data_IF_836915060867
#
_entry.id   IF_836915060867
#
_cell.length_a   1.000
_cell.length_b   1.000
_cell.length_c   1.000
_cell.angle_alpha   90.00
_cell.angle_beta   90.00
_cell.angle_gamma   90.00
#
_symmetry.space_group_name_H-M   'P 1'
#
loop_
_entity.id
_entity.type
_entity.pdbx_description
1 polymer ?
#
# COMPACT_ATOMS: atom_id res chain seq x y z
N UNK A 1 23.51 -9.97 48.72
CA UNK A 1 23.07 -9.08 47.67
C UNK A 1 22.52 -9.52 46.53
N UNK A 2 21.04 -9.19 46.30
CA UNK A 2 20.08 -9.87 45.02
C UNK A 2 20.45 -8.67 44.04
N UNK A 3 20.87 -9.22 43.10
CA UNK A 3 20.72 -8.30 42.14
C UNK A 3 19.29 -8.14 41.66
N UNK A 4 18.76 -7.11 41.76
CA UNK A 4 17.21 -6.28 41.05
C UNK A 4 17.44 -6.83 39.60
N UNK A 5 17.31 -7.31 39.35
CA UNK A 5 16.69 -7.40 37.50
C UNK A 5 16.00 -6.04 37.28
N UNK A 6 16.10 -5.28 37.25
CA UNK A 6 15.18 -4.03 36.53
C UNK A 6 14.42 -4.78 35.44
N UNK A 7 13.29 -5.02 35.23
CA UNK A 7 12.12 -5.33 34.30
C UNK A 7 12.43 -4.23 32.87
N UNK A 8 13.75 -4.83 32.59
CA UNK A 8 13.28 -3.89 30.80
C UNK A 8 12.82 -3.75 30.11
N UNK A 9 11.63 -2.54 30.46
CA UNK A 9 10.40 -1.84 29.86
C UNK A 9 10.82 -2.54 28.47
N UNK A 10 9.90 -3.58 27.67
CA UNK A 10 9.66 -3.50 26.71
C UNK A 10 9.19 -2.61 25.98
N UNK A 11 9.28 -2.45 24.26
CA UNK A 11 8.95 -2.00 23.55
C UNK A 11 7.30 -2.25 22.81
N UNK A 12 6.17 -1.64 23.45
CA UNK A 12 4.62 -2.59 22.84
C UNK A 12 4.63 -2.07 21.41
N UNK A 13 4.11 -2.65 20.34
CA UNK A 13 4.01 -2.34 19.30
C UNK A 13 2.75 -2.55 19.27
N UNK A 14 1.12 -1.58 18.84
CA UNK A 14 -0.09 -1.76 18.62
C UNK A 14 -0.17 -1.90 17.33
N UNK A 15 -1.80 -3.12 16.40
CA UNK A 15 -2.08 -2.51 15.29
C UNK A 15 -3.44 -3.28 15.54
N UNK A 16 -4.30 -2.63 14.80
CA UNK A 16 -5.71 -3.19 14.22
C UNK A 16 -5.86 -3.94 12.90
N UNK A 17 -6.09 -4.74 13.24
CA UNK A 17 -5.76 -5.85 11.86
C UNK A 17 -7.26 -6.13 10.93
N UNK A 18 -7.04 -6.60 9.95
CA UNK A 18 -8.54 -7.19 9.27
C UNK A 18 -7.90 -8.63 9.15
N UNK A 19 -8.18 -9.13 9.77
CA UNK A 19 -7.70 -10.87 9.62
C UNK A 19 -9.51 -11.47 9.45
N UNK A 20 -10.01 -11.00 9.74
CA UNK A 20 -11.88 -11.42 9.50
C UNK A 20 -12.58 -10.40 8.46
N UNK A 21 -13.71 -10.70 7.75
CA UNK A 21 -14.05 -9.87 6.90
C UNK A 21 -13.61 -9.53 6.10
N UNK A 22 -14.57 -8.62 4.95
CA UNK A 22 -14.00 -8.75 4.06
C UNK A 22 -12.76 -7.95 3.45
N UNK A 23 -12.30 -7.59 4.49
CA UNK A 23 -11.00 -6.84 3.83
C UNK A 23 -9.69 -8.12 3.94
N UNK A 24 -10.23 -9.56 4.87
CA UNK A 24 -9.48 -10.57 5.30
C UNK A 24 -8.29 -10.95 4.56
N UNK A 25 -8.39 -11.38 2.95
CA UNK A 25 -7.27 -11.25 2.07
C UNK A 25 -5.93 -10.68 2.27
N UNK A 26 -6.32 -8.81 2.55
CA UNK A 26 -4.74 -8.20 2.34
C UNK A 26 -4.50 -7.97 3.94
N UNK A 27 -5.62 -7.82 4.61
CA UNK A 27 -5.60 -7.58 5.97
C UNK A 27 -4.86 -8.82 6.69
N UNK A 28 -4.76 -9.96 6.63
CA UNK A 28 -3.92 -10.98 6.88
C UNK A 28 -2.32 -11.16 6.67
N UNK A 29 -2.52 -11.02 5.24
CA UNK A 29 -1.10 -10.45 4.53
C UNK A 29 -0.20 -9.40 4.82
N UNK A 30 -1.05 -8.08 5.14
CA UNK A 30 -0.17 -6.93 5.73
C UNK A 30 0.18 -7.51 7.25
N UNK A 31 -0.64 -8.36 8.09
CA UNK A 31 -0.26 -8.57 9.45
C UNK A 31 0.77 -9.94 9.65
N UNK A 32 0.90 -10.60 8.28
CA UNK A 32 1.91 -11.63 8.44
C UNK A 32 3.05 -10.58 7.87
N UNK A 33 3.24 -9.44 7.34
CA UNK A 33 4.51 -8.90 7.08
C UNK A 33 4.98 -7.99 8.39
N UNK A 34 4.09 -7.27 8.92
CA UNK A 34 4.26 -6.79 10.24
C UNK A 34 4.95 -8.26 11.20
N UNK A 35 3.96 -9.03 11.05
CA UNK A 35 4.66 -10.48 12.55
C UNK A 35 6.09 -10.96 12.17
N UNK A 36 6.63 -11.03 10.47
CA UNK A 36 7.91 -11.28 10.00
C UNK A 36 8.77 -10.28 10.34
N UNK A 37 8.60 -8.90 10.50
CA UNK A 37 9.50 -7.78 10.96
C UNK A 37 9.27 -7.88 12.85
N UNK A 38 8.31 -7.97 13.63
CA UNK A 38 8.89 -7.91 15.15
C UNK A 38 9.24 -9.49 15.37
N UNK A 39 9.07 -10.49 14.53
CA UNK A 39 10.07 -11.54 14.30
C UNK A 39 11.69 -11.27 14.22
N UNK A 40 12.06 -10.69 13.30
CA UNK A 40 13.19 -10.30 12.88
C UNK A 40 13.94 -9.38 13.85
N UNK A 41 13.44 -8.67 14.51
CA UNK A 41 13.59 -7.62 15.35
C UNK A 41 13.65 -8.31 16.79
N UNK A 42 13.02 -9.15 17.33
CA UNK A 42 13.05 -10.20 17.96
C UNK A 42 14.13 -10.82 18.03
N UNK A 43 14.51 -11.87 16.86
CA UNK A 43 15.29 -12.25 16.88
C UNK A 43 16.97 -11.64 16.86
N UNK A 44 17.17 -10.40 16.19
CA UNK A 44 18.60 -9.64 16.41
C UNK A 44 18.43 -8.81 18.19
N UNK A 45 17.84 -9.97 19.32
CA UNK A 45 17.98 -9.29 20.65
C UNK A 45 17.00 -7.74 20.43
N UNK A 46 15.99 -7.12 20.27
CA UNK A 46 15.03 -6.19 20.06
C UNK A 46 15.45 -5.20 19.75
N UNK A 47 14.89 -3.95 19.69
CA UNK A 47 14.92 -2.59 19.22
C UNK A 47 15.92 -2.07 20.18
N UNK A 48 17.04 -0.80 19.28
CA UNK A 48 18.17 -0.26 19.51
C UNK A 48 17.69 0.64 19.78
N UNK A 49 17.17 1.28 21.37
CA UNK A 49 16.57 2.22 21.96
C UNK A 49 17.83 3.39 22.59
N UNK A 50 17.66 4.57 22.30
CA UNK A 50 18.19 5.85 23.47
C UNK A 50 19.55 5.70 22.54
N UNK A 51 20.47 6.73 23.39
CA UNK A 51 22.08 6.86 22.97
C UNK A 51 22.65 5.95 23.51
N UNK A 52 22.72 4.87 24.64
CA UNK A 52 23.36 3.55 24.57
C UNK A 52 22.99 2.42 23.76
N UNK A 53 21.90 2.70 22.99
CA UNK A 53 21.86 1.60 21.93
C UNK A 53 21.30 0.43 22.77
N UNK A 54 20.53 0.42 23.74
CA UNK A 54 20.09 -0.64 24.72
C UNK A 54 18.78 -1.63 23.66
N UNK A 55 19.46 -2.90 23.53
CA UNK A 55 18.37 -3.43 22.76
C UNK A 55 16.98 -3.77 24.11
N UNK A 56 16.11 -2.91 23.47
CA UNK A 56 14.71 -3.59 23.90
C UNK A 56 14.09 -4.67 23.37
N UNK A 57 13.20 -5.87 23.79
CA UNK A 57 12.77 -6.53 23.56
C UNK A 57 10.96 -5.88 23.13
N UNK A 58 10.52 -6.45 21.98
CA UNK A 58 9.31 -5.83 21.50
C UNK A 58 8.14 -6.83 22.02
N UNK A 59 6.84 -6.38 22.06
CA UNK A 59 5.70 -7.01 22.05
C UNK A 59 4.41 -6.66 21.19
N UNK A 60 4.31 -7.21 20.63
CA UNK A 60 3.24 -7.23 19.41
C UNK A 60 1.48 -7.20 20.15
N UNK A 61 1.07 -6.17 20.46
CA UNK A 61 -0.60 -6.48 20.51
C UNK A 61 -1.94 -6.07 19.26
N UNK A 62 -2.32 -6.90 18.82
CA UNK A 62 -2.88 -7.29 17.40
C UNK A 62 -4.35 -7.47 18.00
N UNK A 63 -4.98 -6.65 17.41
CA UNK A 63 -6.72 -6.89 17.73
C UNK A 63 -7.44 -6.79 16.39
N UNK A 64 -8.23 -7.61 16.12
CA UNK A 64 -9.09 -7.87 14.65
C UNK A 64 -10.23 -6.66 14.99
N UNK A 65 -10.39 -6.16 13.22
CA UNK A 65 -11.46 -5.25 13.45
C UNK A 65 -12.50 -6.00 12.62
N UNK A 66 -11.89 -7.10 11.97
CA UNK A 66 -12.94 -7.94 11.38
C UNK A 66 -13.59 -7.09 10.02
N UNK A 67 -13.05 -6.08 9.69
CA UNK A 67 -13.03 -5.12 8.63
C UNK A 67 -13.86 -4.31 8.95
N UNK A 68 -14.32 -3.86 10.13
CA UNK A 68 -15.10 -2.99 10.33
C UNK A 68 -14.70 -1.71 11.05
N UNK A 69 -14.82 -0.30 10.52
CA UNK A 69 -14.57 1.05 10.95
C UNK A 69 -14.65 1.04 12.49
N UNK A 70 -15.99 0.96 12.69
CA UNK A 70 -16.09 0.70 14.52
C UNK A 70 -15.01 0.04 14.90
N UNK A 71 -14.84 -0.95 14.61
CA UNK A 71 -13.65 -1.96 15.88
C UNK A 71 -12.85 -1.30 15.35
N UNK A 72 -12.16 -0.75 14.24
CA UNK A 72 -10.91 -0.38 14.19
C UNK A 72 -10.71 0.81 15.22
N UNK A 73 -11.69 1.67 14.80
CA UNK A 73 -11.49 2.75 16.18
C UNK A 73 -11.06 2.70 17.29
N UNK A 74 -12.54 1.59 18.15
CA UNK A 74 -12.53 0.98 18.89
C UNK A 74 -11.58 0.82 19.50
N UNK A 75 -10.67 -0.78 19.09
CA UNK A 75 -9.16 -1.02 19.22
C UNK A 75 -8.17 -0.06 19.19
N UNK A 76 -7.91 0.88 18.48
CA UNK A 76 -7.16 1.96 18.24
C UNK A 76 -7.46 2.71 19.71
N UNK A 77 -8.51 3.24 20.29
CA UNK A 77 -8.69 3.56 21.35
C UNK A 77 -8.10 2.72 22.32
N UNK A 78 -8.23 1.53 22.35
CA UNK A 78 -8.03 0.36 23.15
C UNK A 78 -6.35 0.28 23.42
N UNK A 79 -5.97 0.31 21.94
CA UNK A 79 -4.56 0.05 22.04
C UNK A 79 -3.87 1.49 22.70
N UNK A 80 -4.21 2.53 22.44
CA UNK A 80 -3.41 3.90 23.38
C UNK A 80 -3.75 4.11 24.62
N UNK A 81 -5.26 3.46 25.43
CA UNK A 81 -5.46 4.62 26.31
C UNK A 81 -5.55 2.66 27.88
N UNK A 82 -5.92 1.61 27.08
CA UNK A 82 -5.45 0.20 28.08
C UNK A 82 -4.27 -0.08 27.58
N UNK A 83 -3.45 -0.82 26.47
CA UNK A 83 -2.06 -1.05 26.15
C UNK A 83 -0.78 0.21 26.36
N UNK A 84 -1.39 1.16 25.93
CA UNK A 84 -0.08 2.28 25.96
C UNK A 84 0.92 2.03 25.05
N UNK A 85 0.45 1.61 24.01
CA UNK A 85 1.53 1.17 23.08
C UNK A 85 2.08 2.45 22.81
N UNK A 86 4.00 2.08 22.67
CA UNK A 86 4.59 3.09 22.44
C UNK A 86 4.61 3.54 20.43
N UNK A 87 4.06 2.24 19.68
CA UNK A 87 4.27 2.30 18.35
C UNK A 87 2.99 1.78 17.99
N UNK A 88 2.12 3.23 17.05
CA UNK A 88 0.51 2.57 16.76
C UNK A 88 0.87 2.46 15.26
N UNK A 89 0.81 1.59 14.84
CA UNK A 89 0.49 1.21 13.57
C UNK A 89 -1.10 0.95 12.90
N UNK A 90 -1.15 1.68 11.76
CA UNK A 90 -2.38 1.57 11.26
C UNK A 90 -3.13 0.48 10.84
N UNK A 91 -4.55 0.51 10.95
CA UNK A 91 -5.28 -0.81 9.74
C UNK A 91 -4.94 -1.09 8.30
N UNK A 92 -5.10 -2.07 7.98
CA UNK A 92 -5.55 -2.26 6.53
C UNK A 92 -6.79 -1.18 5.93
N UNK A 93 -6.40 -0.36 5.11
CA UNK A 93 -7.59 -0.31 4.27
C UNK A 93 -8.13 1.60 4.68
N UNK A 94 -8.29 2.51 3.49
CA UNK A 94 -8.36 3.70 3.86
C UNK A 94 -9.59 4.10 4.64
N UNK A 95 -10.21 3.68 4.07
CA UNK A 95 -11.76 3.97 5.22
C UNK A 95 -11.41 4.04 7.05
N UNK A 96 -10.85 2.52 7.42
CA UNK A 96 -10.15 2.52 8.52
C UNK A 96 -9.26 3.28 8.94
N UNK A 97 -8.53 3.43 7.72
CA UNK A 97 -7.10 4.48 8.57
C UNK A 97 -7.71 5.93 8.88
N UNK A 98 -8.64 6.30 7.63
CA UNK A 98 -9.08 7.74 8.37
C UNK A 98 -9.64 7.90 9.36
N UNK A 99 -10.62 7.02 9.85
CA UNK A 99 -11.08 7.08 11.20
C UNK A 99 -10.39 6.83 12.41
N UNK A 100 -9.40 6.10 12.28
CA UNK A 100 -8.58 6.30 13.65
C UNK A 100 -7.39 7.39 13.26
N UNK A 101 -7.04 7.86 12.19
CA UNK A 101 -5.96 8.90 11.99
C UNK A 101 -6.40 10.11 13.10
N UNK A 102 -7.45 10.83 12.87
CA UNK A 102 -7.89 11.68 14.03
C UNK A 102 -7.77 11.27 15.38
N UNK A 103 -8.07 10.10 15.75
CA UNK A 103 -8.04 9.82 16.67
C UNK A 103 -6.79 9.81 17.82
N UNK A 104 -6.06 9.00 16.90
CA UNK A 104 -4.09 8.94 16.98
C UNK A 104 -3.26 10.46 17.12
N UNK A 105 -3.66 11.40 16.78
CA UNK A 105 -3.39 12.80 15.99
C UNK A 105 -3.72 13.31 17.58
N UNK A 106 -4.77 13.38 18.18
CA UNK A 106 -5.29 13.86 19.21
C UNK A 106 -4.64 13.31 20.98
N UNK A 107 -3.80 12.02 20.54
CA UNK A 107 -3.37 11.67 22.02
C UNK A 107 -1.60 11.49 21.35
N UNK A 108 -1.61 12.59 20.30
CA UNK A 108 -0.15 12.92 20.29
C UNK A 108 0.53 11.85 19.43
N UNK A 109 0.18 10.81 19.04
CA UNK A 109 0.60 9.45 18.44
C UNK A 109 0.83 9.25 17.01
N UNK A 110 1.86 9.42 16.88
CA UNK A 110 2.05 8.52 15.38
C UNK A 110 1.04 7.18 14.76
N UNK A 111 0.61 7.77 13.65
CA UNK A 111 -0.18 6.70 12.95
C UNK A 111 0.83 6.23 11.78
N UNK A 112 1.52 4.59 11.91
CA UNK A 112 2.40 4.58 10.96
C UNK A 112 1.53 3.84 10.11
N UNK A 113 1.35 4.31 9.18
CA UNK A 113 0.17 3.68 7.82
C UNK A 113 0.70 3.09 7.11
N UNK A 114 0.41 1.32 6.52
CA UNK A 114 0.85 0.80 5.73
C UNK A 114 -0.16 0.20 4.76
N UNK A 115 -1.98 0.94 5.31
CA UNK A 115 -2.98 -0.02 4.72
C UNK A 115 -3.37 1.58 4.02
N UNK A 116 -3.53 2.36 4.19
CA UNK A 116 -4.60 3.33 3.63
C UNK A 116 -3.64 4.12 2.53
N UNK A 117 -4.06 3.94 1.60
CA UNK A 117 -3.67 4.59 0.23
C UNK A 117 -4.28 6.10 0.07
N UNK A 118 -5.83 6.18 0.48
CA UNK A 118 -6.65 7.50 0.06
C UNK A 118 -5.91 8.70 -0.11
N UNK A 119 -5.30 9.56 -0.55
CA UNK A 119 -4.92 10.84 -0.55
C UNK A 119 -5.31 11.80 0.48
N UNK A 120 -6.68 11.25 1.44
CA UNK A 120 -7.41 12.23 2.42
C UNK A 120 -6.98 11.78 3.95
N UNK A 121 -5.96 10.66 3.76
CA UNK A 121 -5.58 9.99 5.01
C UNK A 121 -4.34 10.80 5.21
N UNK A 122 -3.36 11.84 4.41
CA UNK A 122 -2.32 12.79 5.16
C UNK A 122 -2.94 13.39 6.23
N UNK A 123 -4.28 14.15 5.21
CA UNK A 123 -4.67 14.97 5.52
C UNK A 123 -5.47 15.15 7.13
N UNK A 124 -6.05 13.68 7.24
CA UNK A 124 -6.64 13.80 8.10
C UNK A 124 -6.06 13.03 9.62
N UNK A 125 -4.92 12.90 9.26
CA UNK A 125 -4.17 13.03 10.58
C UNK A 125 -3.61 13.80 10.77
N UNK A 126 -3.79 15.19 10.85
CA UNK A 126 -3.36 16.39 11.39
C UNK A 126 -1.56 16.83 11.21
N UNK A 127 -1.04 16.20 10.78
CA UNK A 127 0.21 16.25 10.86
C UNK A 127 1.37 14.89 11.26
N UNK A 128 0.29 13.94 11.72
CA UNK A 128 0.94 12.83 12.36
C UNK A 128 0.87 11.33 12.09
N UNK A 129 -0.02 11.08 10.95
CA UNK A 129 0.36 10.07 9.52
C UNK A 129 1.86 10.24 9.26
N UNK A 130 2.50 8.95 9.34
CA UNK A 130 3.44 8.34 8.14
C UNK A 130 3.09 7.43 7.44
N UNK A 131 3.06 7.53 6.58
CA UNK A 131 2.60 6.23 5.11
C UNK A 131 4.03 5.79 4.31
N UNK A 132 3.93 4.67 4.55
CA UNK A 132 5.43 3.97 3.38
C UNK A 132 4.63 3.83 2.23
N UNK A 133 3.36 3.91 1.79
CA UNK A 133 3.28 3.53 0.31
C UNK A 133 2.46 4.99 0.12
N UNK A 134 2.67 4.96 -1.46
CA UNK A 134 2.35 5.69 -2.30
C UNK A 134 0.55 5.97 -2.32
N UNK A 135 0.12 7.64 -2.23
CA UNK A 135 -1.30 7.72 -2.45
C UNK A 135 -1.73 7.24 -3.36
N UNK A 136 -3.10 7.03 -3.48
CA UNK A 136 -3.80 6.38 -4.08
C UNK A 136 -3.95 6.83 -5.62
N UNK A 137 -3.77 8.39 -5.88
CA UNK A 137 -3.87 9.46 -7.00
C UNK A 137 -2.80 8.86 -7.83
N UNK A 138 -1.56 8.81 -7.23
CA UNK A 138 -0.66 8.00 -8.25
C UNK A 138 -0.77 6.43 -8.83
N UNK A 139 -1.71 5.40 -8.51
CA UNK A 139 -1.38 4.51 -9.03
C UNK A 139 -1.46 4.47 -10.43
N UNK A 140 -2.53 4.29 -11.27
CA UNK A 140 -2.97 4.97 -12.45
C UNK A 140 -2.40 5.99 -13.25
N UNK A 141 -2.17 7.69 -12.45
CA UNK A 141 -1.79 8.64 -13.02
C UNK A 141 -1.46 8.35 -14.17
N UNK A 142 0.19 7.81 -14.51
CA UNK A 142 0.76 7.85 -15.62
C UNK A 142 0.61 6.72 -16.90
N UNK A 143 -0.46 6.08 -16.91
CA UNK A 143 -1.34 5.05 -17.45
C UNK A 143 -2.00 5.59 -18.96
N UNK A 144 -2.86 6.91 -18.49
CA UNK A 144 -3.19 7.45 -20.19
C UNK A 144 -1.96 7.86 -21.04
N UNK A 145 -0.64 8.17 -20.92
CA UNK A 145 0.51 8.28 -21.14
C UNK A 145 0.66 7.33 -21.96
N UNK A 146 0.81 6.20 -21.28
CA UNK A 146 1.42 4.78 -21.88
C UNK A 146 0.67 4.31 -22.99
N UNK A 147 -0.74 4.55 -22.35
CA UNK A 147 -2.13 4.20 -23.51
C UNK A 147 -1.93 5.26 -24.96
N UNK A 148 -2.07 6.86 -24.29
CA UNK A 148 -1.54 7.37 -25.77
C UNK A 148 -0.11 7.23 -26.40
N UNK A 149 0.74 6.73 -25.91
CA UNK A 149 2.24 6.23 -26.64
C UNK A 149 2.00 4.48 -27.38
N UNK A 150 1.35 3.95 -26.56
CA UNK A 150 1.42 2.55 -27.11
C UNK A 150 0.49 2.35 -28.73
N UNK A 151 -0.88 3.00 -28.06
CA UNK A 151 -1.81 3.07 -28.79
C UNK A 151 -2.73 3.96 -29.73
N UNK A 152 -2.11 5.75 -29.31
CA UNK A 152 -2.91 6.64 -29.71
C UNK A 152 -3.96 6.68 -29.16
N UNK A 153 -4.57 6.07 -27.92
CA UNK A 153 -5.45 6.69 -27.47
C UNK A 153 -6.00 8.26 -26.98
N UNK A 154 -6.96 8.01 -27.08
CA UNK A 154 -7.85 9.60 -26.54
C UNK A 154 -8.75 9.59 -26.13
N UNK A 155 -9.65 8.86 -25.69
CA UNK A 155 -10.69 8.58 -25.00
C UNK A 155 -10.53 7.73 -23.85
N UNK A 156 -10.98 7.97 -23.02
CA UNK A 156 -11.08 7.44 -21.45
C UNK A 156 -12.31 7.20 -20.91
N UNK A 157 -12.63 5.63 -20.30
CA UNK A 157 -13.28 5.81 -19.02
C UNK A 157 -13.05 5.48 -17.84
N UNK A 158 -13.33 5.90 -17.02
CA UNK A 158 -13.35 5.56 -15.45
C UNK A 158 -14.46 5.02 -15.05
N UNK A 159 -14.42 3.77 -15.05
CA UNK A 159 -15.46 3.14 -13.93
C UNK A 159 -15.08 2.61 -12.44
N UNK A 160 -15.43 3.34 -11.46
CA UNK A 160 -15.14 3.24 -10.07
C UNK A 160 -15.72 3.35 -8.88
N UNK A 161 -15.45 2.87 -7.85
CA UNK A 161 -16.49 2.89 -6.35
C UNK A 161 -16.80 4.01 -6.09
N UNK A 162 -18.24 4.08 -6.26
CA UNK A 162 -18.63 5.50 -5.24
C UNK A 162 -18.56 6.17 -3.85
N UNK A 163 -19.06 4.95 -3.70
CA UNK A 163 -18.45 4.99 -2.08
C UNK A 163 -16.86 4.71 -1.79
N UNK A 164 -16.45 5.37 -0.67
CA UNK A 164 -14.83 5.87 0.11
C UNK A 164 -14.36 6.57 -0.87
N UNK A 165 -12.75 6.49 -0.47
CA UNK A 165 -12.09 7.92 -1.11
C UNK A 165 -10.79 7.56 -1.70
N UNK A 166 -10.79 6.01 -1.56
CA UNK A 166 -9.87 5.39 -2.18
C UNK A 166 -10.09 4.99 -3.82
N UNK A 167 -11.21 4.50 -3.95
CA UNK A 167 -11.63 5.03 -5.69
C UNK A 167 -11.67 6.14 -6.40
N UNK A 168 -12.25 6.86 -5.70
CA UNK A 168 -12.29 8.55 -6.39
C UNK A 168 -10.84 9.28 -6.34
N UNK A 169 -10.01 8.71 -5.16
CA UNK A 169 -8.73 9.41 -5.32
C UNK A 169 -7.77 8.45 -6.70
N UNK A 170 -8.03 7.20 -7.23
CA UNK A 170 -7.50 6.96 -8.46
C UNK A 170 -7.87 7.57 -9.76
N UNK A 171 -9.96 7.80 -9.70
CA UNK A 171 -10.17 8.31 -10.69
C UNK A 171 -9.73 9.78 -11.04
N UNK A 172 -9.72 10.57 -9.75
CA UNK A 172 -9.00 12.19 -9.96
C UNK A 172 -7.57 11.81 -10.39
N UNK A 173 -6.58 11.10 -10.31
CA UNK A 173 -5.18 10.72 -10.47
C UNK A 173 -5.51 10.03 -12.01
N UNK A 174 -6.05 9.55 -12.25
CA UNK A 174 -6.22 8.69 -14.08
C UNK A 174 -6.58 10.32 -14.55
N UNK A 175 -7.97 11.16 -14.16
CA UNK A 175 -7.91 12.33 -14.79
C UNK A 175 -6.79 13.23 -15.46
N UNK A 176 -6.08 13.32 -14.40
CA UNK A 176 -5.30 14.40 -13.97
C UNK A 176 -3.98 13.87 -14.82
N UNK A 177 -3.80 12.61 -15.00
CA UNK A 177 -2.40 11.75 -15.77
C UNK A 177 -3.44 12.12 -17.81
N UNK A 178 -4.73 11.82 -17.44
CA UNK A 178 -5.03 12.21 -19.17
C UNK A 178 -5.03 13.66 -19.82
N UNK A 179 -5.61 14.83 -18.73
CA UNK A 179 -5.80 15.56 -19.36
C UNK A 179 -4.30 15.95 -19.53
N UNK A 180 -2.98 15.72 -18.95
CA UNK A 180 -1.63 15.88 -19.05
C UNK A 180 -0.93 15.04 -20.54
N UNK A 181 -1.74 14.26 -20.88
CA UNK A 181 -1.52 13.16 -21.79
C UNK A 181 -2.09 13.87 -23.10
N UNK A 182 -3.00 14.86 -22.90
CA UNK A 182 -3.93 15.58 -24.19
C UNK A 182 -5.02 14.72 -24.66
N UNK A 183 -6.06 13.82 -23.65
CA UNK A 183 -6.93 13.33 -23.87
C UNK A 183 -7.98 14.06 -24.09
N UNK A 184 -8.83 13.91 -25.45
CA UNK A 184 -9.80 14.46 -25.50
C UNK A 184 -11.16 14.20 -24.85
N UNK A 185 -11.06 13.00 -24.26
CA UNK A 185 -12.67 12.63 -23.68
C UNK A 185 -12.15 11.97 -22.43
N UNK A 186 -12.84 12.27 -21.21
CA UNK A 186 -12.53 11.89 -20.07
C UNK A 186 -13.61 11.41 -19.24
N UNK A 187 -14.01 10.27 -18.80
CA UNK A 187 -15.66 10.01 -18.62
C UNK A 187 -15.32 9.15 -17.30
N UNK A 188 -15.93 9.66 -16.53
CA UNK A 188 -16.37 8.88 -14.57
C UNK A 188 -17.27 8.29 -15.10
N UNK A 189 -17.66 7.15 -14.26
CA UNK A 189 -18.89 6.91 -14.14
C UNK A 189 -18.46 5.77 -12.47
N UNK A 190 -19.62 6.31 -11.68
CA UNK A 190 -19.33 5.68 -9.92
C UNK A 190 -20.38 4.43 -10.14
N UNK A 191 -19.89 3.59 -9.41
CA UNK A 191 -20.68 2.08 -9.40
C UNK A 191 -21.09 2.07 -7.49
N UNK A 192 -22.22 1.00 -7.65
CA UNK A 192 -21.88 1.14 -5.75
C UNK A 192 -21.26 -0.19 -5.68
N UNK A 193 -20.49 -0.49 -4.72
CA UNK A 193 -19.50 -1.31 -4.33
C UNK A 193 -20.13 -2.53 -2.90
N UNK A 194 -20.25 -3.86 -3.38
CA UNK A 194 -20.47 -4.62 -4.12
C UNK A 194 -20.78 -4.43 -5.37
N UNK A 195 -20.51 -4.93 -6.76
CA UNK A 195 -20.63 -4.49 -7.94
C UNK A 195 -21.86 -5.29 -8.05
N UNK A 196 -23.13 -5.07 -8.06
CA UNK A 196 -24.55 -6.22 -8.53
C UNK A 196 -24.80 -6.26 -10.15
N UNK A 197 -24.64 -5.56 -11.23
CA UNK A 197 -24.89 -5.27 -12.16
C UNK A 197 -23.51 -5.15 -13.08
N UNK A 198 -22.36 -6.38 -13.13
CA UNK A 198 -21.31 -6.15 -13.91
C UNK A 198 -21.49 -5.88 -15.79
N UNK A 199 -22.63 -6.13 -16.19
CA UNK A 199 -23.31 -6.26 -17.80
C UNK A 199 -23.48 -4.59 -18.10
N UNK A 200 -24.63 -3.91 -16.92
CA UNK A 200 -24.85 -2.47 -16.92
C UNK A 200 -23.83 -1.50 -16.59
N UNK A 201 -22.70 -1.83 -16.17
CA UNK A 201 -21.51 -0.96 -15.52
C UNK A 201 -20.91 -0.96 -16.87
N UNK A 202 -20.49 -2.50 -17.39
CA UNK A 202 -19.50 -1.90 -18.67
C UNK A 202 -20.61 -1.46 -19.88
N UNK A 203 -21.65 -2.02 -20.25
CA UNK A 203 -22.40 -1.15 -21.06
C UNK A 203 -22.17 0.64 -20.98
N UNK A 204 -22.53 1.34 -19.76
CA UNK A 204 -22.14 2.55 -19.64
C UNK A 204 -21.30 3.00 -19.36
N UNK A 205 -20.15 1.79 -19.54
CA UNK A 205 -18.69 2.27 -19.47
C UNK A 205 -17.96 2.29 -21.05
N UNK A 206 -18.77 1.17 -21.87
CA UNK A 206 -18.54 1.63 -23.43
C UNK A 206 -18.93 2.79 -24.92
N UNK A 207 -20.08 3.23 -23.85
CA UNK A 207 -21.17 3.67 -24.37
C UNK A 207 -20.37 5.13 -25.22
N UNK A 208 -19.46 5.81 -24.90
CA UNK A 208 -18.64 6.51 -25.76
C UNK A 208 -17.55 5.81 -26.02
N UNK A 209 -17.68 4.52 -26.44
CA UNK A 209 -16.20 4.08 -27.29
C UNK A 209 -15.11 3.92 -26.95
N UNK A 210 -14.36 3.84 -25.67
CA UNK A 210 -13.31 4.45 -24.86
C UNK A 210 -12.11 3.62 -25.68
N UNK A 211 -10.83 4.56 -25.86
CA UNK A 211 -9.66 3.31 -26.19
C UNK A 211 -8.88 3.55 -24.91
N UNK A 212 -9.25 3.77 -23.52
CA UNK A 212 -8.51 3.12 -22.67
C UNK A 212 -9.83 3.09 -21.62
N UNK A 213 -9.86 1.72 -20.68
CA UNK A 213 -10.95 1.37 -19.86
C UNK A 213 -9.94 1.41 -18.39
N UNK A 214 -10.37 2.31 -17.58
CA UNK A 214 -9.86 1.98 -16.03
C UNK A 214 -11.02 1.47 -15.12
N UNK A 215 -10.49 0.14 -14.56
CA UNK A 215 -11.74 0.21 -13.32
C UNK A 215 -10.81 0.10 -12.02
N UNK A 216 -11.48 1.23 -11.09
CA UNK A 216 -11.09 0.90 -9.89
C UNK A 216 -12.40 0.84 -8.77
N UNK A 217 -12.48 -0.50 -8.07
CA UNK A 217 -13.53 -1.11 -7.16
C UNK A 217 -12.89 -1.82 -6.09
N UNK A 218 -12.84 -2.58 -5.44
CA UNK A 218 -12.50 -3.71 -4.98
C UNK A 218 -11.80 -4.84 -5.76
N UNK A 219 -11.38 -5.50 -4.76
CA UNK A 219 -10.66 -6.78 -6.05
C UNK A 219 -11.65 -7.53 -6.65
N UNK A 220 -12.69 -7.75 -5.70
CA UNK A 220 -13.76 -8.89 -6.07
C UNK A 220 -14.44 -7.97 -7.49
N UNK A 221 -15.10 -6.51 -7.37
CA UNK A 221 -15.84 -5.73 -8.36
C UNK A 221 -14.86 -6.06 -9.55
N UNK A 222 -13.08 -5.47 -9.49
CA UNK A 222 -12.26 -5.46 -10.71
C UNK A 222 -12.25 -6.81 -11.36
N UNK A 223 -12.67 -7.77 -10.60
CA UNK A 223 -11.77 -9.26 -11.36
C UNK A 223 -13.67 -9.42 -12.02
N UNK A 224 -14.74 -9.33 -11.07
CA UNK A 224 -16.26 -9.23 -11.97
C UNK A 224 -16.04 -8.18 -13.30
N UNK A 225 -15.52 -7.38 -13.57
CA UNK A 225 -16.10 -7.05 -14.48
C UNK A 225 -14.93 -7.83 -16.00
N UNK A 226 -13.24 -7.93 -15.16
CA UNK A 226 -12.78 -8.61 -16.31
C UNK A 226 -13.19 -10.07 -16.40
N UNK A 227 -13.73 -10.53 -15.54
CA UNK A 227 -14.38 -11.84 -16.44
C UNK A 227 -15.34 -11.96 -17.84
N UNK A 228 -16.12 -10.63 -17.68
CA UNK A 228 -16.53 -10.49 -19.23
C UNK A 228 -15.96 -9.69 -20.39
N UNK A 229 -14.74 -10.77 -19.91
CA UNK A 229 -13.64 -9.60 -21.06
C UNK A 229 -14.15 -9.69 -22.48
N UNK A 230 -15.31 -10.93 -22.84
CA UNK A 230 -15.83 -10.80 -24.23
C UNK A 230 -16.25 -9.12 -24.72
N UNK A 231 -17.10 -8.47 -23.74
CA UNK A 231 -17.33 -7.30 -23.92
C UNK A 231 -16.62 -6.14 -24.17
N UNK A 232 -15.23 -6.74 -23.59
CA UNK A 232 -14.33 -5.61 -23.69
C UNK A 232 -13.28 -5.50 -24.57
N UNK A 233 -13.70 -6.10 -25.72
CA UNK A 233 -12.81 -6.89 -26.90
C UNK A 233 -12.33 -5.48 -27.76
N UNK A 234 -13.31 -4.37 -27.91
CA UNK A 234 -13.27 -3.25 -28.73
C UNK A 234 -12.45 -2.33 -28.21
N UNK A 235 -12.23 -2.78 -26.65
CA UNK A 235 -10.98 -1.41 -26.49
C UNK A 235 -9.46 -1.56 -26.54
N UNK A 236 -9.09 -0.69 -26.70
CA UNK A 236 -7.46 -1.16 -26.98
C UNK A 236 -6.75 -1.26 -25.64
N UNK A 237 -6.88 -0.41 -24.58
CA UNK A 237 -6.20 -0.58 -23.43
C UNK A 237 -7.12 -0.75 -22.60
N UNK A 238 -7.13 -2.26 -21.33
CA UNK A 238 -8.33 -2.11 -20.31
C UNK A 238 -6.99 -2.21 -18.71
N UNK A 239 -7.38 -1.36 -18.07
CA UNK A 239 -6.64 -1.62 -17.15
C UNK A 239 -7.44 -2.12 -15.18
N UNK A 240 -6.88 -2.32 -14.72
CA UNK A 240 -7.93 -2.19 -13.53
C UNK A 240 -6.37 -2.19 -11.71
N UNK A 241 -7.14 -1.74 -10.75
CA UNK A 241 -6.18 -1.97 -9.62
C UNK A 241 -6.05 -3.13 -9.17
N UNK A 242 -6.82 -4.31 -9.03
CA UNK A 242 -6.24 -5.45 -8.85
C UNK A 242 -5.62 -6.33 -9.83
N UNK A 243 -5.34 -5.78 -11.23
CA UNK A 243 -4.19 -6.33 -11.90
C UNK A 243 -2.78 -6.22 -11.53
N UNK A 244 -2.55 -5.64 -10.61
CA UNK A 244 -1.36 -5.12 -9.93
C UNK A 244 -1.19 -5.93 -8.93
N UNK A 245 -1.86 -7.09 -8.23
CA UNK A 245 -1.78 -8.30 -6.90
C UNK A 245 -1.55 -9.45 -7.71
N UNK A 246 -1.13 -10.39 -7.20
CA UNK A 246 -0.56 -11.33 -7.50
C UNK A 246 -1.88 -12.90 -7.51
N UNK A 247 -2.72 -12.31 -7.04
CA UNK A 247 -4.16 -13.42 -6.95
C UNK A 247 -5.11 -12.67 -8.20
N UNK A 248 -4.47 -11.60 -8.72
CA UNK A 248 -5.61 -11.34 -9.88
C UNK A 248 -5.58 -12.81 -11.08
N UNK A 249 -3.83 -13.13 -11.33
CA UNK A 249 -4.18 -14.09 -12.69
C UNK A 249 -4.94 -15.96 -11.71
N UNK A 250 -4.56 -15.75 -10.36
CA UNK A 250 -4.94 -16.93 -9.91
C UNK A 250 -6.74 -17.11 -10.08
N UNK A 251 -7.36 -15.94 -10.07
CA UNK A 251 -8.71 -15.73 -10.20
C UNK A 251 -9.53 -16.06 -11.27
N UNK A 252 -8.75 -15.67 -12.43
CA UNK A 252 -8.62 -15.31 -13.53
C UNK A 252 -8.15 -15.89 -15.02
N UNK A 253 -6.74 -16.85 -14.69
CA UNK A 253 -6.25 -17.19 -15.28
C UNK A 253 -6.16 -16.46 -16.82
N UNK A 254 -6.26 -17.19 -18.09
CA UNK A 254 -5.65 -16.43 -19.29
C UNK A 254 -6.95 -15.15 -19.53
N UNK A 255 -8.03 -14.83 -18.51
CA UNK A 255 -8.63 -13.73 -18.46
C UNK A 255 -7.90 -12.25 -17.90
N UNK A 256 -6.73 -12.28 -17.70
CA UNK A 256 -5.71 -11.96 -17.27
C UNK A 256 -5.19 -11.37 -18.20
N UNK A 257 -4.66 -11.57 -19.13
CA UNK A 257 -3.91 -11.30 -19.97
C UNK A 257 -3.87 -10.09 -20.69
N UNK A 258 -2.90 -9.53 -21.16
CA UNK A 258 -3.06 -7.73 -21.93
C UNK A 258 -3.75 -7.00 -20.61
N UNK A 259 -4.35 -6.98 -19.30
CA UNK A 259 -4.60 -6.42 -18.34
C UNK A 259 -3.74 -5.84 -17.43
N UNK A 260 -3.67 -4.66 -17.37
CA UNK A 260 -2.70 -3.59 -17.23
C UNK A 260 -2.96 -3.21 -15.20
N UNK A 261 -2.13 -3.03 -14.42
CA UNK A 261 -2.11 -2.81 -13.23
C UNK A 261 -0.94 -2.13 -12.21
N UNK A 262 -1.32 -1.20 -11.47
CA UNK A 262 -0.36 -0.97 -10.42
C UNK A 262 0.34 -1.48 -9.32
N UNK A 263 1.12 -2.15 -9.79
CA UNK A 263 2.31 -2.83 -9.02
C UNK A 263 2.74 -2.00 -7.87
N UNK A 264 2.85 -2.20 -6.62
CA UNK A 264 3.36 -1.35 -5.88
C UNK A 264 4.95 -2.10 -5.15
N UNK A 265 5.23 -3.37 -5.82
CA UNK A 265 6.49 -3.85 -5.45
C UNK A 265 6.74 -5.44 -5.70
N UNK A 266 7.89 -5.44 -6.95
CA UNK A 266 8.31 -5.83 -7.57
C UNK A 266 9.65 -6.40 -7.00
N UNK A 267 9.59 -7.89 -6.59
CA UNK A 267 11.15 -8.20 -5.76
C UNK A 267 12.41 -7.87 -6.41
N UNK A 268 12.13 -8.19 -7.57
CA UNK A 268 13.37 -8.32 -8.85
C UNK A 268 13.84 -6.69 -8.67
N UNK A 269 13.15 -5.59 -8.74
CA UNK A 269 13.19 -4.58 -9.29
C UNK A 269 13.92 -3.48 -7.98
N UNK A 270 14.00 -4.14 -7.09
CA UNK A 270 14.41 -3.07 -5.61
C UNK A 270 15.42 -4.35 -4.77
N UNK A 271 16.69 -4.60 -5.72
CA UNK A 271 17.96 -5.15 -5.36
C UNK A 271 18.56 -5.13 -4.10
N UNK A 272 18.60 -3.43 -4.05
CA UNK A 272 19.95 -2.94 -3.32
C UNK A 272 19.28 -2.19 -2.25
N UNK A 273 18.78 -2.13 -1.23
CA UNK A 273 18.02 -1.06 -0.52
C UNK A 273 19.26 -1.13 0.48
N UNK A 274 19.00 1.08 0.64
CA UNK A 274 20.34 1.69 1.78
C UNK A 274 19.91 1.24 3.26
N UNK A 275 18.74 0.63 3.62
CA UNK A 275 18.17 0.29 4.77
C UNK A 275 17.52 -1.06 4.80
N UNK A 276 17.66 -1.83 5.81
CA UNK A 276 16.81 -2.83 6.26
C UNK A 276 17.17 -4.36 5.14
N UNK A 277 16.76 -5.42 5.26
CA UNK A 277 17.41 -6.78 4.03
C UNK A 277 16.74 -6.28 2.77
N UNK A 278 17.52 -6.97 1.85
CA UNK A 278 16.98 -6.92 0.14
C UNK A 278 15.66 -7.97 0.22
N UNK A 279 15.35 -7.15 -0.94
CA UNK A 279 13.96 -8.53 -1.41
C UNK A 279 14.00 -10.19 -1.39
N UNK A 280 15.41 -10.71 -1.68
CA UNK A 280 15.41 -12.06 -2.03
C UNK A 280 15.40 -12.48 -0.44
N UNK A 281 16.16 -11.60 0.36
CA UNK A 281 16.21 -12.10 1.93
C UNK A 281 14.15 -12.15 2.47
N UNK A 282 13.67 -11.02 1.89
CA UNK A 282 12.49 -11.35 2.77
C UNK A 282 11.41 -12.15 1.80
N UNK A 283 11.66 -12.27 0.70
CA UNK A 283 10.73 -13.18 0.09
C UNK A 283 11.09 -15.04 0.46
N UNK A 284 12.32 -14.74 0.84
CA UNK A 284 12.91 -16.44 1.57
C UNK A 284 12.56 -16.32 2.77
N UNK A 285 12.28 -15.66 3.93
CA UNK A 285 12.05 -15.66 5.11
C UNK A 285 10.63 -15.69 5.24
N UNK A 286 9.85 -14.91 4.52
CA UNK A 286 8.30 -15.06 4.55
C UNK A 286 8.26 -16.21 4.23
N UNK A 287 8.27 -17.33 3.08
CA UNK A 287 8.18 -17.93 2.08
C UNK A 287 8.47 -19.26 3.86
N UNK A 288 9.82 -19.35 4.52
CA UNK A 288 9.93 -20.15 5.63
C UNK A 288 9.25 -20.14 6.53
N UNK A 289 8.47 -18.89 6.77
CA UNK A 289 7.35 -18.54 8.00
C UNK A 289 5.97 -19.45 7.94
N UNK A 290 5.53 -18.41 6.48
CA UNK A 290 4.14 -18.59 6.33
C UNK A 290 3.34 -19.62 4.83
N UNK A 291 4.57 -20.12 4.16
CA UNK A 291 4.79 -21.33 3.51
C UNK A 291 4.27 -20.84 2.44
N UNK A 292 4.30 -19.69 2.08
CA UNK A 292 3.72 -19.02 1.03
C UNK A 292 4.61 -17.87 0.36
N UNK A 293 4.73 -17.51 -1.19
CA UNK A 293 5.03 -16.12 -1.56
C UNK A 293 4.67 -14.80 -1.06
N UNK A 294 5.46 -13.55 -0.56
CA UNK A 294 4.56 -12.17 0.06
C UNK A 294 4.22 -11.65 -1.16
N UNK A 295 3.02 -11.09 -1.38
CA UNK A 295 2.77 -9.70 -2.56
C UNK A 295 3.04 -8.65 -1.73
N UNK A 296 2.78 -7.60 -2.07
CA UNK A 296 3.25 -6.40 -2.07
C UNK A 296 2.95 -6.06 -0.91
N UNK A 297 1.63 -6.17 -0.16
CA UNK A 297 0.93 -5.63 1.05
C UNK A 297 1.63 -6.25 1.92
N UNK A 298 2.52 -7.61 2.03
CA UNK A 298 3.19 -7.88 3.59
C UNK A 298 4.61 -7.30 3.07
N UNK A 299 5.21 -6.78 1.92
CA UNK A 299 6.15 -6.03 1.91
C UNK A 299 6.21 -5.10 2.31
N UNK A 300 5.13 -4.33 1.75
CA UNK A 300 4.33 -2.94 2.13
C UNK A 300 4.79 -2.96 4.21
N UNK A 301 3.82 -3.89 4.70
CA UNK A 301 4.23 -3.81 6.02
C UNK A 301 5.18 -3.75 6.73
N UNK A 302 5.99 -4.95 6.34
CA UNK A 302 7.60 -5.38 6.58
C UNK A 302 8.40 -4.08 6.51
N UNK A 303 8.31 -2.97 5.51
CA UNK A 303 8.77 -1.95 5.40
C UNK A 303 8.52 -0.95 5.91
N UNK A 304 7.24 -0.80 6.58
CA UNK A 304 7.05 0.21 7.50
C UNK A 304 7.73 -0.42 8.84
N UNK A 305 7.72 -1.05 9.29
CA UNK A 305 8.82 -1.40 10.24
C UNK A 305 9.80 -1.28 10.18
N UNK A 306 10.89 -1.53 8.83
CA UNK A 306 12.36 -0.64 8.90
C UNK A 306 12.56 0.46 8.79
N UNK A 307 11.21 1.26 8.25
CA UNK A 307 11.35 2.92 8.72
C UNK A 307 11.37 3.03 9.92
N UNK A 308 10.38 2.85 10.71
CA UNK A 308 10.44 2.67 12.53
C UNK A 308 11.68 2.69 12.87
N UNK A 309 12.40 1.29 12.47
CA UNK A 309 13.43 0.70 13.55
C UNK A 309 14.49 2.09 13.16
N UNK A 310 14.58 2.62 11.75
CA UNK A 310 15.85 3.36 11.37
C UNK A 310 15.32 5.12 11.94
N UNK A 311 14.23 5.65 11.82
CA UNK A 311 13.77 6.49 12.85
C UNK A 311 13.66 6.34 14.58
N UNK A 312 13.61 4.96 15.09
CA UNK A 312 14.03 5.15 16.76
C UNK A 312 15.83 5.38 16.59
N UNK A 313 16.24 4.43 15.78
CA UNK A 313 17.75 4.29 15.59
C UNK A 313 18.51 5.87 15.39
N UNK A 314 17.77 7.08 14.87
CA UNK A 314 17.95 8.14 14.62
C UNK A 314 18.06 8.94 15.27
N UNK A 315 16.27 8.90 15.91
CA UNK A 315 16.12 10.34 17.12
C UNK A 315 16.87 9.42 18.25
N UNK A 316 17.31 8.19 18.38
CA UNK A 316 17.65 7.58 19.96
C UNK A 316 16.60 7.41 21.15
N UNK A 317 15.26 7.09 20.20
CA UNK A 317 14.00 7.58 21.25
C UNK A 317 12.94 6.95 20.51
N UNK A 318 11.90 6.97 21.91
CA UNK A 318 10.56 7.06 21.26
C UNK A 318 9.15 7.69 21.49
N UNK A 319 9.88 9.02 21.89
CA UNK A 319 8.93 9.78 21.93
C UNK A 319 8.27 10.16 20.48
N UNK A 320 7.11 10.13 19.70
CA UNK A 320 6.53 10.55 18.49
C UNK A 320 6.80 11.46 18.02
N UNK A 321 7.09 12.82 18.84
CA UNK A 321 7.85 14.19 18.14
C UNK A 321 9.53 14.07 17.29
N UNK A 322 10.02 13.45 18.72
CA UNK A 322 11.49 13.22 17.69
C UNK A 322 11.11 12.19 16.37
N UNK A 323 10.78 10.70 16.55
CA UNK A 323 10.74 10.03 15.14
C UNK A 323 9.63 10.59 14.30
N UNK A 324 9.12 11.48 14.70
CA UNK A 324 8.28 12.73 13.38
C UNK A 324 8.89 13.31 12.73
N UNK A 325 10.11 14.30 13.34
CA UNK A 325 11.25 15.17 12.98
C UNK A 325 12.05 14.37 12.10
N UNK A 326 12.35 13.06 12.70
CA UNK A 326 13.50 12.05 12.05
C UNK A 326 12.70 11.99 10.59
N UNK A 327 11.30 11.45 10.29
CA UNK A 327 10.88 10.30 9.29
C UNK A 327 10.71 11.65 8.59
N UNK A 328 10.00 13.28 8.80
CA UNK A 328 10.34 14.47 7.82
C UNK A 328 10.98 14.49 7.18
N UNK A 329 12.62 14.15 7.70
CA UNK A 329 13.86 14.12 6.81
C UNK A 329 14.55 12.77 6.47
N UNK A 330 13.72 11.42 6.29
CA UNK A 330 13.95 10.41 5.66
C UNK A 330 14.15 10.27 4.44
N UNK A 331 15.56 9.97 3.80
CA UNK A 331 15.40 9.69 2.62
C UNK A 331 16.10 8.64 2.26
N UNK A 332 15.44 7.59 2.49
CA UNK A 332 16.14 5.85 2.09
C UNK A 332 15.50 5.36 1.52
N UNK A 333 16.15 4.27 0.68
CA UNK A 333 15.75 2.92 -0.45
C UNK A 333 15.61 1.86 0.57
N UNK A 334 14.51 1.18 0.88
CA UNK A 334 14.04 -0.15 1.47
C UNK A 334 13.69 -1.03 0.71
N UNK A 335 13.20 -2.40 0.69
CA UNK A 335 13.12 -3.59 -0.11
C UNK A 335 11.52 -3.27 -0.54
N UNK A 336 10.97 -2.15 -0.22
CA UNK A 336 9.41 -2.30 -0.78
C UNK A 336 9.89 -0.80 -1.86
N UNK A 337 10.85 0.05 -1.78
CA UNK A 337 10.99 0.83 -2.38
C UNK A 337 12.01 1.95 -1.90
N UNK A 338 11.49 3.44 -2.60
CA UNK A 338 12.54 4.75 -1.93
C UNK A 338 11.47 5.41 -0.86
N UNK A 339 11.58 5.70 0.71
CA UNK A 339 10.68 6.77 1.57
C UNK A 339 11.09 7.98 1.48
N UNK A 340 10.34 9.16 1.13
CA UNK A 340 10.55 10.30 1.11
C UNK A 340 9.33 10.68 1.64
N UNK A 341 9.18 11.82 2.17
CA UNK A 341 8.27 12.50 2.71
C UNK A 341 7.93 13.89 1.82
N UNK A 342 6.83 14.23 1.60
CA UNK A 342 6.98 15.97 1.35
C UNK A 342 6.97 16.63 2.08
N UNK A 343 7.81 18.01 1.82
CA UNK A 343 7.80 18.86 3.46
C UNK A 343 6.55 19.52 3.43
N UNK A 344 5.82 19.35 4.92
CA UNK A 344 5.07 20.24 5.36
C UNK A 344 3.85 19.20 4.85
N UNK A 345 3.26 18.36 4.00
CA UNK A 345 1.97 17.60 4.34
C UNK A 345 2.20 16.13 4.78
N UNK A 346 3.45 15.35 5.06
CA UNK A 346 3.91 14.44 5.18
C UNK A 346 3.68 13.28 4.29
N UNK A 347 3.20 13.52 2.77
CA UNK A 347 2.49 12.56 1.54
C UNK A 347 4.11 11.98 1.35
N UNK A 348 3.51 10.81 1.18
CA UNK A 348 4.96 10.11 0.14
C UNK A 348 5.22 10.30 -1.09
N UNK A 349 6.54 10.43 -1.71
CA UNK A 349 6.69 10.99 -2.33
C UNK A 349 7.82 10.30 -3.47
N UNK A 350 8.37 9.69 -2.57
CA UNK A 350 9.74 8.95 -2.92
C UNK A 350 9.15 7.51 -3.60
N UNK A 351 7.93 6.83 -3.26
CA UNK A 351 7.98 5.52 -3.85
C UNK A 351 7.09 5.62 -4.77
N UNK A 352 7.37 5.09 -5.78
CA UNK A 352 7.15 4.61 -7.12
C UNK A 352 6.16 3.95 -7.29
N UNK A 353 4.66 4.04 -8.22
CA UNK A 353 4.18 2.88 -9.03
C UNK A 353 4.37 2.37 -9.88
N UNK A 354 4.71 0.72 -9.84
CA UNK A 354 5.27 0.24 -11.77
C UNK A 354 3.95 -0.12 -12.25
N UNK A 355 3.63 0.46 -13.34
CA UNK A 355 2.90 0.04 -14.36
C UNK A 355 2.99 -1.89 -14.49
N UNK A 356 2.07 -2.73 -14.43
CA UNK A 356 2.70 -4.00 -14.78
C UNK A 356 1.82 -4.25 -15.95
N UNK A 357 2.17 -5.47 -17.05
CA UNK A 357 0.86 -6.25 -17.77
C UNK A 357 1.13 -7.72 -17.85
N UNK A 358 -0.16 -8.31 -17.97
CA UNK A 358 -0.27 -9.74 -17.02
C UNK A 358 0.19 -9.91 -18.53
N UNK A 359 1.26 -11.20 -18.89
CA UNK A 359 1.39 -11.95 -19.78
C UNK A 359 2.11 -13.22 -19.54
N UNK A 360 1.55 -13.93 -20.45
CA UNK A 360 1.86 -15.21 -19.94
C UNK A 360 1.56 -16.01 -18.66
N UNK A 361 0.90 -15.24 -17.68
CA UNK A 361 0.46 -16.03 -16.57
C UNK A 361 1.30 -15.22 -15.31
N UNK A 362 2.42 -14.13 -15.93
CA UNK A 362 3.09 -12.91 -15.30
C UNK A 362 2.81 -11.75 -15.08
N UNK A 363 3.24 -10.91 -14.14
CA UNK A 363 3.34 -9.66 -14.09
C UNK A 363 4.51 -9.10 -15.20
N UNK A 364 4.40 -8.59 -15.95
CA UNK A 364 5.63 -7.51 -16.79
C UNK A 364 5.46 -5.99 -16.40
N UNK A 365 6.96 -5.75 -15.81
CA UNK A 365 6.60 -4.21 -15.61
C UNK A 365 6.56 -3.14 -16.90
N UNK A 366 6.06 -2.70 -16.70
CA UNK A 366 5.76 -1.74 -18.37
C UNK A 366 6.81 -0.35 -18.33
N UNK A 367 7.92 0.20 -18.99
CA UNK A 367 8.93 1.18 -18.86
C UNK A 367 8.14 2.13 -18.86
N UNK A 368 7.92 3.18 -17.86
CA UNK A 368 7.28 4.53 -18.25
C UNK A 368 8.61 5.31 -19.10
N UNK A 369 8.43 5.55 -20.55
CA UNK A 369 8.79 6.24 -21.61
C UNK A 369 9.53 7.26 -20.96
N UNK A 370 10.73 7.33 -20.65
CA UNK A 370 11.71 8.55 -19.93
C UNK A 370 12.42 7.85 -18.76
N UNK A 371 12.12 7.10 -17.89
CA UNK A 371 13.26 6.76 -17.11
C UNK A 371 13.89 5.11 -17.35
N UNK A 372 15.45 5.38 -17.83
CA UNK A 372 15.77 4.36 -17.66
C UNK A 372 16.13 3.66 -16.68
N UNK A 373 15.15 2.72 -16.40
CA UNK A 373 16.32 1.81 -15.15
C UNK A 373 17.71 1.08 -16.25
N UNK A 374 18.94 1.51 -15.25
CA UNK A 374 19.97 0.97 -15.99
C UNK A 374 19.84 -0.44 -15.56
N UNK A 375 19.35 -1.35 -16.79
CA UNK A 375 19.93 -2.66 -16.32
C UNK A 375 21.58 -3.03 -16.43
N UNK A 376 22.30 -3.15 -15.56
CA UNK A 376 23.66 -3.23 -15.43
C UNK A 376 23.87 -4.92 -15.93
N UNK A 377 23.76 -5.08 -16.94
CA UNK A 377 23.92 -6.66 -17.10
C UNK A 377 25.28 -6.77 -16.65
N UNK A 378 25.60 -8.55 -15.90
CA UNK A 378 27.39 -8.00 -15.72
C UNK A 378 27.87 -9.01 -16.85
N UNK A 379 29.21 -8.17 -17.22
CA UNK A 379 29.72 -8.76 -17.29
C UNK A 379 30.79 -9.97 -16.96
#
# INVERSE_FOLDING_TARGET
MGAERGTEVGVVVGVSVSVSGPLRRHGQEAYDGIRLWVEHCVSAGGLQVGRNRANRPLRLVALDDASSVSHARENVARLLTEERVDLLLGPYGSGSTLAVAPLAAAHGKILWNHGGASDAVAEAGCGFVVSVLSPASDYLRNLPRLARHRTGAQRATVLYAGRGTFASSIQRGVEAGARTAGFDIVRAIAFDSPLRNTKAAIDAALADSPHLLVVAGRFEDDVAIIRERQMLETVGTVACVAAGADGFHQELGVLAEGVIGPSQWEPHLHERPLIGPPSAWFCSEFRRVFHRDPGYVAAQAYTLGIIIGECIRRAESLEDRELLAVARQLDATALYGRFRLEPGSLRQVGHEIILVEWRDGRKHPLEATGITLSSSQPT
#
